data_IF_782723960967
#
_entry.id   IF_782723960967
#
_cell.length_a   1.000
_cell.length_b   1.000
_cell.length_c   1.000
_cell.angle_alpha   90.00
_cell.angle_beta   90.00
_cell.angle_gamma   90.00
#
_symmetry.space_group_name_H-M   'P 1'
#
loop_
_entity.id
_entity.type
_entity.pdbx_description
1 polymer ?
#
# COMPACT_ATOMS: atom_id res chain seq x y z
N UNK A 1 11.53 -15.15 -6.63
CA UNK A 1 11.32 -14.61 -5.61
C UNK A 1 9.63 -14.34 -5.57
N UNK A 2 9.13 -14.91 -3.95
CA UNK A 2 7.71 -14.72 -3.66
C UNK A 2 7.19 -13.14 -3.63
N UNK A 3 6.72 -12.34 -4.32
CA UNK A 3 6.68 -10.96 -4.24
C UNK A 3 5.43 -11.02 -2.42
N UNK A 4 4.56 -11.80 -2.18
CA UNK A 4 3.52 -11.92 -1.14
C UNK A 4 4.82 -12.06 -0.09
N UNK A 5 5.46 -11.82 0.55
CA UNK A 5 6.31 -11.90 1.74
C UNK A 5 4.95 -11.45 3.19
N UNK A 6 4.92 -12.48 3.89
CA UNK A 6 4.67 -12.04 5.08
C UNK A 6 4.40 -10.12 5.88
N UNK A 7 5.19 -10.09 5.29
CA UNK A 7 5.34 -8.52 5.95
C UNK A 7 5.09 -7.64 4.69
N UNK A 8 4.91 -7.84 3.67
CA UNK A 8 3.96 -7.28 2.31
C UNK A 8 2.24 -7.16 3.05
N UNK A 9 2.19 -8.55 3.77
CA UNK A 9 0.59 -8.46 4.21
C UNK A 9 0.25 -7.60 4.98
N UNK A 10 0.68 -7.45 6.57
CA UNK A 10 1.22 -7.08 7.23
C UNK A 10 1.13 -5.48 7.07
N UNK A 11 2.03 -4.57 6.35
CA UNK A 11 1.94 -3.74 5.38
C UNK A 11 0.65 -3.39 4.90
N UNK A 12 0.27 -4.17 4.27
CA UNK A 12 -1.14 -3.63 2.88
C UNK A 12 -2.20 -3.74 4.30
N UNK A 13 -2.07 -4.55 5.17
CA UNK A 13 -3.59 -4.51 6.29
C UNK A 13 -3.12 -3.02 7.31
N UNK A 14 -2.26 -2.47 7.33
CA UNK A 14 -1.90 -1.70 8.11
C UNK A 14 -2.33 0.03 7.18
N UNK A 15 -1.85 -0.39 6.03
CA UNK A 15 -2.36 0.92 5.06
C UNK A 15 -3.56 0.84 4.95
N UNK A 16 -4.47 -0.13 4.41
CA UNK A 16 -6.21 -0.11 4.54
C UNK A 16 -6.34 -0.05 5.57
N UNK A 17 -6.25 0.03 7.13
CA UNK A 17 -6.69 0.22 8.42
C UNK A 17 -5.94 1.94 8.50
N UNK A 18 -5.46 2.25 8.03
CA UNK A 18 -4.68 4.18 8.45
C UNK A 18 -3.57 3.98 9.77
N UNK A 19 -3.06 2.38 9.79
CA UNK A 19 -2.14 2.69 11.16
C UNK A 19 -1.09 3.07 10.12
N UNK A 20 -0.65 3.60 10.08
CA UNK A 20 0.76 3.63 9.30
C UNK A 20 0.59 5.13 9.10
N UNK A 21 2.16 5.46 9.59
CA UNK A 21 2.56 7.11 9.63
C UNK A 21 3.28 6.93 8.05
N UNK A 22 3.12 8.73 7.22
CA UNK A 22 3.70 8.99 6.43
C UNK A 22 5.36 7.92 6.05
N UNK A 23 5.86 8.04 6.95
CA UNK A 23 7.87 7.38 6.46
C UNK A 23 7.17 5.85 6.35
N UNK A 24 6.64 5.28 7.05
CA UNK A 24 6.07 3.72 6.90
C UNK A 24 5.09 3.85 5.89
N UNK A 25 4.14 4.35 5.62
CA UNK A 25 3.71 4.35 3.77
C UNK A 25 4.98 4.69 2.79
N UNK A 26 5.67 5.58 3.14
CA UNK A 26 6.58 5.56 1.93
C UNK A 26 7.55 4.25 1.90
N UNK A 27 8.01 4.28 3.30
CA UNK A 27 8.78 2.85 3.00
C UNK A 27 8.45 1.49 2.55
N UNK A 28 7.33 1.42 2.59
CA UNK A 28 6.68 -0.08 2.59
C UNK A 28 6.79 0.30 1.05
N UNK A 29 5.57 1.32 0.57
CA UNK A 29 5.72 1.81 -1.28
C UNK A 29 6.59 1.55 -1.95
N UNK A 30 7.92 2.00 -1.48
CA UNK A 30 9.29 1.49 -2.17
C UNK A 30 9.50 0.32 -2.04
N UNK A 31 9.94 -0.69 -0.77
CA UNK A 31 9.68 -1.47 -0.71
C UNK A 31 9.28 -2.68 -1.49
N UNK A 32 7.67 -2.59 -1.26
CA UNK A 32 7.18 -3.43 -1.92
C UNK A 32 6.74 -3.73 -3.88
N UNK A 33 6.49 -2.31 -3.94
CA UNK A 33 5.78 -1.79 -5.33
C UNK A 33 6.95 -1.37 -6.16
N UNK A 34 7.45 -0.31 -5.58
CA UNK A 34 8.51 0.81 -6.76
C UNK A 34 9.82 -0.33 -7.16
N UNK A 35 10.69 -0.74 -5.73
CA UNK A 35 11.52 -1.90 -6.76
C UNK A 35 11.07 -2.91 -7.68
N UNK A 36 9.96 -3.64 -7.55
CA UNK A 36 9.52 -4.31 -8.69
C UNK A 36 8.64 -3.79 -9.45
N UNK A 37 9.03 -2.30 -10.03
CA UNK A 37 8.32 -1.89 -11.38
C UNK A 37 6.42 -1.82 -11.20
N UNK A 38 6.24 -1.24 -10.09
CA UNK A 38 4.69 -1.90 -9.78
C UNK A 38 4.26 -0.25 -9.45
N UNK A 39 2.65 0.29 -9.63
CA UNK A 39 2.30 1.53 -9.05
C UNK A 39 1.28 1.72 -8.19
N UNK A 40 0.32 2.63 -7.55
CA UNK A 40 -0.28 2.86 -6.66
C UNK A 40 -1.37 2.14 -6.94
N UNK A 41 -1.86 1.55 -8.94
CA UNK A 41 -3.06 0.91 -8.92
C UNK A 41 -2.47 -0.15 -8.59
N UNK A 42 -1.72 -0.94 -8.52
CA UNK A 42 -1.11 -2.22 -8.45
C UNK A 42 -1.53 -2.69 -6.45
N UNK A 43 -1.30 -1.47 -6.04
CA UNK A 43 -2.32 -1.47 -4.34
C UNK A 43 -3.54 -1.92 -4.67
N UNK A 44 -4.21 -1.01 -5.09
CA UNK A 44 -5.46 -1.14 -5.34
C UNK A 44 -5.89 -2.48 -5.90
N UNK A 45 -5.38 -3.14 -6.85
CA UNK A 45 -5.71 -4.42 -7.18
C UNK A 45 -5.11 -5.83 -6.32
N UNK A 46 -4.55 -5.37 -5.50
CA UNK A 46 -3.90 -6.39 -4.17
C UNK A 46 -4.87 -6.49 -3.02
N UNK A 47 -5.65 -4.96 -2.91
CA UNK A 47 -6.44 -4.98 -2.02
C UNK A 47 -8.12 -5.51 -2.87
N UNK A 48 -8.03 -5.22 -3.31
CA UNK A 48 -9.49 -5.97 -3.70
C UNK A 48 -9.68 -7.05 -4.37
N UNK A 49 -8.38 -7.74 -5.02
CA UNK A 49 -8.54 -9.00 -5.27
C UNK A 49 -8.04 -9.90 -4.53
N UNK A 50 -7.13 -9.60 -3.60
CA UNK A 50 -6.53 -10.26 -2.62
C UNK A 50 -6.59 -10.28 -0.85
N UNK A 51 -7.81 -9.61 -0.46
CA UNK A 51 -8.29 -9.03 -0.01
C UNK A 51 -9.22 -8.91 1.35
N UNK A 52 -9.98 -8.68 2.16
CA UNK A 52 -11.45 -8.96 2.82
C UNK A 52 -11.48 -7.43 3.40
N UNK A 53 -10.22 -6.55 3.01
CA UNK A 53 -10.77 -5.08 3.18
C UNK A 53 -11.58 -3.72 2.97
N UNK A 54 -12.35 -4.44 2.42
CA UNK A 54 -13.57 -3.87 1.05
C UNK A 54 -13.43 -2.26 0.34
N UNK A 55 -14.06 -1.28 0.02
CA UNK A 55 -13.96 -0.33 -0.62
C UNK A 55 -13.32 0.86 0.20
N UNK A 56 -13.83 0.61 1.66
CA UNK A 56 -13.04 1.82 2.24
C UNK A 56 -11.67 1.42 2.19
N UNK A 57 -11.17 0.39 2.31
CA UNK A 57 -9.90 0.08 2.66
C UNK A 57 -8.90 0.43 1.56
N UNK A 58 -9.58 0.49 0.29
CA UNK A 58 -9.09 0.57 -1.11
C UNK A 58 -9.06 2.11 -1.08
N UNK A 59 -9.65 2.80 -0.75
CA UNK A 59 -10.09 3.75 -0.93
C UNK A 59 -8.98 5.06 0.09
N UNK A 60 -9.10 4.35 1.34
CA UNK A 60 -8.16 5.13 2.54
C UNK A 60 -6.52 4.88 2.02
N UNK A 61 -6.21 3.34 1.38
CA UNK A 61 -4.71 3.07 1.42
C UNK A 61 -4.18 3.80 -0.03
N UNK A 62 -5.18 4.38 -1.05
CA UNK A 62 -4.86 4.83 -2.23
C UNK A 62 -4.80 6.24 -1.51
N UNK A 63 -5.80 7.35 -1.13
CA UNK A 63 -5.61 8.72 -0.62
C UNK A 63 -4.19 8.92 0.42
N UNK A 64 -4.14 7.80 1.15
CA UNK A 64 -3.00 7.88 2.23
C UNK A 64 -1.65 7.72 1.25
N UNK A 65 -1.57 6.75 0.33
CA UNK A 65 -0.03 6.90 -0.89
C UNK A 65 0.06 7.92 -1.34
N UNK A 66 -1.30 8.41 -2.45
CA UNK A 66 -1.10 9.99 -2.74
C UNK A 66 -1.01 11.27 -2.27
N UNK A 67 -1.69 11.68 -0.83
CA UNK A 67 -0.92 12.25 -0.09
C UNK A 67 0.49 12.21 0.40
N UNK A 68 1.34 11.19 0.75
CA UNK A 68 2.52 11.06 1.13
C UNK A 68 3.37 11.50 -0.27
N UNK A 69 2.87 10.89 -1.45
CA UNK A 69 4.06 11.23 -2.42
C UNK A 69 3.60 12.99 -3.16
N UNK A 70 2.41 12.97 -2.57
CA UNK A 70 2.53 14.78 -2.91
C UNK A 70 3.34 16.03 -2.04
N UNK A 71 3.64 15.02 -0.67
CA UNK A 71 3.89 15.66 -0.12
C UNK A 71 6.09 15.54 0.23
N UNK A 72 6.32 15.17 -0.83
CA UNK A 72 7.46 14.56 -0.69
C UNK A 72 8.15 14.95 -2.37
N UNK A 73 7.70 15.56 -3.52
CA UNK A 73 7.48 16.34 -4.02
C UNK A 73 7.48 18.21 -4.19
#
# INVERSE_FOLDING_TARGET
>A
MERYSEEMKFWLFDLAHGNLNDEMILKGFIKHYVLHNLVIDNIVDDIHFHTFYGTDGIILAKESILRVLNNTI
#
